data_IF_635828810129
#
_entry.id   IF_635828810129
#
_cell.length_a   1.000
_cell.length_b   1.000
_cell.length_c   1.000
_cell.angle_alpha   90.00
_cell.angle_beta   90.00
_cell.angle_gamma   90.00
#
_symmetry.space_group_name_H-M   'P 1'
#
loop_
_entity.id
_entity.type
_entity.pdbx_description
1 polymer ?
#
# COMPACT_ATOMS: atom_id res chain seq x y z
N UNK A 1 4.42 7.62 -8.57
CA UNK A 1 3.42 7.79 -7.90
C UNK A 1 3.26 6.66 -6.35
N UNK A 2 2.25 7.36 -5.94
CA UNK A 2 2.14 6.83 -4.59
C UNK A 2 1.10 5.94 -4.21
N UNK A 3 0.97 4.73 -3.67
CA UNK A 3 0.09 3.73 -3.66
C UNK A 3 0.12 2.53 -2.61
N UNK A 4 -1.25 2.67 -2.21
CA UNK A 4 -1.14 1.62 -0.99
C UNK A 4 -1.89 0.26 -1.37
N UNK A 5 -1.86 -0.92 -0.80
CA UNK A 5 -2.37 -2.17 -1.01
C UNK A 5 -4.20 -1.82 -0.40
N UNK A 6 -4.94 -2.22 -1.14
CA UNK A 6 -6.32 -2.89 -0.52
C UNK A 6 -6.05 -3.39 0.82
N UNK A 7 -6.49 -3.13 1.61
CA UNK A 7 -6.76 -4.00 3.01
C UNK A 7 -7.34 -5.52 2.54
N UNK A 8 -6.06 -6.24 3.37
CA UNK A 8 -6.45 -7.54 3.37
C UNK A 8 -5.83 -8.59 1.89
N UNK A 9 -5.20 -7.28 1.09
CA UNK A 9 -4.37 -7.44 -0.09
C UNK A 9 -2.68 -7.86 0.16
N UNK A 10 -2.10 -8.51 -0.19
CA UNK A 10 -0.18 -8.40 -0.30
C UNK A 10 -0.30 -8.34 -1.53
N UNK A 11 0.32 -7.31 -2.08
CA UNK A 11 0.66 -6.78 -3.47
C UNK A 11 2.06 -7.02 -3.65
N UNK A 12 2.71 -7.82 -3.96
CA UNK A 12 4.29 -8.10 -4.33
C UNK A 12 4.78 -6.54 -5.36
N UNK A 13 5.67 -6.07 -5.16
CA UNK A 13 6.62 -5.11 -5.91
C UNK A 13 7.45 -5.74 -7.14
N UNK A 14 7.31 -5.61 -8.04
CA UNK A 14 8.33 -6.24 -9.28
C UNK A 14 9.70 -5.79 -9.38
N UNK A 15 9.93 -5.11 -8.42
CA UNK A 15 11.07 -3.98 -8.38
C UNK A 15 12.27 -4.48 -7.54
N UNK A 16 11.61 -4.50 -6.36
CA UNK A 16 11.83 -4.84 -5.08
C UNK A 16 11.68 -6.58 -4.38
N UNK A 17 10.63 -7.33 -4.82
CA UNK A 17 10.33 -7.90 -4.92
C UNK A 17 10.33 -8.24 -3.39
N UNK A 18 9.55 -7.64 -3.29
CA UNK A 18 8.91 -6.81 -1.91
C UNK A 18 7.41 -6.35 -1.57
N UNK A 19 7.05 -6.75 -0.25
CA UNK A 19 5.11 -6.50 -0.19
C UNK A 19 5.36 -5.25 0.10
N UNK A 20 4.01 -4.66 -0.64
CA UNK A 20 3.67 -3.24 -0.11
C UNK A 20 3.38 -2.92 1.11
N UNK A 21 4.00 -2.07 1.64
CA UNK A 21 3.45 -1.79 3.03
C UNK A 21 2.28 -1.34 3.24
N UNK A 22 1.18 -1.68 4.46
CA UNK A 22 0.14 -1.29 4.42
C UNK A 22 -0.40 0.38 4.79
N UNK A 23 0.64 1.20 4.83
CA UNK A 23 0.67 2.36 4.56
C UNK A 23 0.74 3.04 3.11
N UNK A 24 1.25 2.33 2.07
CA UNK A 24 1.70 2.70 0.92
C UNK A 24 3.04 2.71 0.86
N UNK A 25 3.59 3.19 -0.48
CA UNK A 25 4.73 3.44 -0.74
C UNK A 25 4.80 3.98 -2.11
N UNK A 26 5.76 5.32 -1.96
CA UNK A 26 6.11 5.84 -3.49
C UNK A 26 6.53 4.51 -4.85
N UNK A 27 6.23 4.50 -5.89
CA UNK A 27 6.46 3.13 -6.75
C UNK A 27 6.22 3.81 -8.21
N UNK A 28 7.20 3.71 -9.04
CA UNK A 28 7.17 4.27 -10.24
C UNK A 28 6.13 4.07 -11.01
N UNK A 29 5.94 4.98 -11.83
CA UNK A 29 4.60 5.16 -12.67
C UNK A 29 4.99 4.46 -14.00
N UNK A 30 4.64 2.88 -13.92
CA UNK A 30 4.69 1.79 -14.70
C UNK A 30 3.40 1.29 -14.95
N UNK A 31 3.24 0.50 -15.90
CA UNK A 31 2.32 -0.16 -16.68
C UNK A 31 1.57 -1.25 -15.57
N UNK A 32 2.69 -1.90 -14.60
CA UNK A 32 2.36 -2.57 -13.58
C UNK A 32 1.31 -2.13 -12.66
N UNK A 33 1.50 -0.84 -11.68
CA UNK A 33 1.28 -0.35 -10.79
C UNK A 33 -0.41 0.28 -11.34
N UNK A 34 -0.16 0.78 -12.94
CA UNK A 34 -1.61 1.17 -13.39
C UNK A 34 -2.75 0.26 -13.32
N UNK A 35 -2.38 -0.62 -14.21
CA UNK A 35 -3.21 -2.26 -13.78
C UNK A 35 -3.08 -2.78 -12.88
N UNK A 36 -2.19 -2.55 -11.59
CA UNK A 36 -3.88 -2.76 -9.87
C UNK A 36 -4.22 -1.42 -9.13
N UNK A 37 -3.79 -0.24 -10.12
CA UNK A 37 -4.79 0.57 -9.87
C UNK A 37 -6.08 0.62 -10.23
N UNK A 38 -6.73 0.08 -11.53
CA UNK A 38 -7.50 -0.71 -12.23
C UNK A 38 -8.15 -1.83 -11.75
N UNK A 39 -7.17 -3.06 -11.65
CA UNK A 39 -8.04 -4.18 -11.05
C UNK A 39 -8.95 -3.61 -9.25
N UNK A 40 -8.12 -2.28 -8.94
CA UNK A 40 -8.55 -2.26 -7.14
C UNK A 40 -7.66 -3.16 -5.99
N UNK A 41 -6.55 -3.92 -6.70
CA UNK A 41 -5.88 -4.23 -5.68
C UNK A 41 -5.02 -3.39 -5.21
N UNK A 42 -4.39 -2.09 -5.99
CA UNK A 42 -3.82 -1.00 -5.29
C UNK A 42 -4.89 -0.04 -5.18
N UNK A 43 -4.54 0.77 -4.39
CA UNK A 43 -5.30 2.73 -4.79
C UNK A 43 -4.05 3.63 -4.81
N UNK A 44 -4.24 4.41 -5.46
CA UNK A 44 -3.25 5.75 -4.80
C UNK A 44 -3.84 6.87 -4.34
N UNK A 45 -2.88 6.99 -3.75
CA UNK A 45 -2.52 8.14 -2.36
C UNK A 45 -1.73 9.26 -2.52
N UNK A 46 -2.13 10.38 -2.11
CA UNK A 46 -1.47 11.50 -2.18
C UNK A 46 -0.03 11.31 -1.40
N UNK A 47 1.27 11.52 -1.46
CA UNK A 47 2.61 11.47 -1.04
C UNK A 47 2.27 12.05 0.22
N UNK A 48 1.46 12.29 1.34
CA UNK A 48 1.83 13.06 2.52
C UNK A 48 3.09 13.08 3.33
N UNK A 49 4.05 14.07 3.07
CA UNK A 49 4.76 14.18 3.68
C UNK A 49 4.95 13.84 4.69
N UNK A 50 6.27 13.31 5.20
CA UNK A 50 6.40 12.14 6.17
C UNK A 50 5.86 12.61 7.51
N UNK A 51 4.60 12.75 7.94
CA UNK A 51 4.37 12.41 9.42
C UNK A 51 4.17 11.17 9.88
N UNK A 52 5.44 10.11 10.27
CA UNK A 52 5.39 9.22 10.36
C UNK A 52 4.36 8.61 11.79
N UNK A 53 3.27 7.53 11.60
CA UNK A 53 2.77 6.73 12.49
C UNK A 53 1.53 6.86 12.60
N UNK A 54 0.43 5.33 12.09
CA UNK A 54 -0.23 4.76 12.45
C UNK A 54 -0.46 3.60 12.12
N UNK A 55 -0.22 2.50 12.92
CA UNK A 55 -0.19 1.81 14.07
C UNK A 55 -2.06 1.44 13.45
N UNK A 56 -2.79 0.61 13.07
CA UNK A 56 -3.65 -0.09 13.04
C UNK A 56 -3.43 -1.33 14.05
N UNK A 57 -3.07 -1.05 15.26
CA UNK A 57 -3.22 -2.09 15.89
C UNK A 57 -4.84 -2.27 16.37
N UNK A 58 -5.64 -2.79 16.18
CA UNK A 58 -6.84 -3.63 17.15
C UNK A 58 -7.76 -4.64 16.50
N UNK A 59 -6.99 -6.04 17.13
CA UNK A 59 -8.29 -6.99 17.80
C UNK A 59 -7.60 -7.87 18.97
N UNK A 60 -8.19 -7.63 19.60
CA UNK A 60 -7.92 -8.21 21.13
C UNK A 60 -8.42 -7.49 22.53
N UNK A 61 -9.73 -6.97 22.36
CA UNK A 61 -9.83 -7.07 24.06
C UNK A 61 -10.25 -8.36 24.82
N UNK A 62 -9.50 -8.11 25.59
CA UNK A 62 -10.01 -9.93 26.64
C UNK A 62 -10.21 -9.25 28.18
N UNK A 63 -11.17 -9.72 28.77
CA UNK A 63 -12.44 -9.38 29.51
C UNK A 63 -11.74 -9.83 31.12
#
# INVERSE_FOLDING_TARGET
MYVKPKDGFAIRDPDLLDLLPAAGREVPDTDYWQRRLRDGDVVQAAPEVPAQSATSVKKGGDK
#
